data_IF_847766564574
#
_entry.id   IF_847766564574
#
_cell.length_a   1.000
_cell.length_b   1.000
_cell.length_c   1.000
_cell.angle_alpha   90.00
_cell.angle_beta   90.00
_cell.angle_gamma   90.00
#
_symmetry.space_group_name_H-M   'P 1'
#
loop_
_entity.id
_entity.type
_entity.pdbx_description
1 polymer ?
#
# COMPACT_ATOMS: atom_id res chain seq x y z
N UNK A 1 8.51 -46.58 22.22
CA UNK A 1 9.03 -45.30 22.27
C UNK A 1 10.09 -44.79 21.00
N UNK A 2 9.62 -44.23 19.99
CA UNK A 2 10.42 -43.21 18.89
C UNK A 2 9.61 -42.93 17.95
N UNK A 3 8.32 -42.29 17.87
CA UNK A 3 8.07 -42.03 16.53
C UNK A 3 7.06 -40.54 16.89
N UNK A 4 6.53 -39.99 17.51
CA UNK A 4 5.72 -39.24 18.29
C UNK A 4 6.76 -37.58 18.49
N UNK A 5 7.56 -37.20 17.61
CA UNK A 5 8.16 -35.90 17.60
C UNK A 5 8.52 -35.34 15.91
N UNK A 6 7.72 -35.56 14.89
CA UNK A 6 7.65 -35.12 13.98
C UNK A 6 6.37 -34.29 13.31
N UNK A 7 4.83 -34.69 13.87
CA UNK A 7 3.99 -33.89 13.25
C UNK A 7 3.56 -32.80 14.07
N UNK A 8 4.44 -32.23 15.11
CA UNK A 8 3.89 -31.11 16.12
C UNK A 8 4.29 -29.48 15.32
N UNK A 9 5.41 -29.47 13.76
CA UNK A 9 5.35 -28.08 13.97
C UNK A 9 4.69 -27.52 12.45
N UNK A 10 3.67 -27.79 12.07
CA UNK A 10 2.83 -28.07 10.64
C UNK A 10 1.75 -27.55 11.29
N UNK A 11 1.03 -27.30 12.33
CA UNK A 11 0.01 -26.87 12.57
C UNK A 11 -0.23 -25.10 13.45
N UNK A 12 0.31 -24.67 13.50
CA UNK A 12 0.42 -23.32 14.46
C UNK A 12 1.11 -22.27 13.63
N UNK A 13 1.31 -21.88 12.41
CA UNK A 13 1.46 -20.95 11.65
C UNK A 13 0.54 -20.03 10.77
N UNK A 14 -0.74 -20.23 10.99
CA UNK A 14 -1.85 -19.45 9.80
C UNK A 14 -2.74 -18.83 11.14
N UNK A 15 -2.73 -18.84 12.20
CA UNK A 15 -3.57 -18.33 13.16
C UNK A 15 -3.54 -16.35 13.52
N UNK A 16 -2.75 -16.08 13.17
CA UNK A 16 -1.87 -14.79 13.26
C UNK A 16 -1.80 -13.46 12.20
N UNK A 17 -2.24 -14.00 10.68
CA UNK A 17 -2.18 -13.12 9.68
C UNK A 17 -4.03 -13.29 9.01
N UNK A 18 -4.98 -12.41 9.70
CA UNK A 18 -5.58 -11.85 9.64
C UNK A 18 -5.31 -10.36 8.89
N UNK A 19 -4.21 -10.37 8.27
CA UNK A 19 -4.18 -9.05 7.20
C UNK A 19 -5.21 -8.67 7.05
N UNK A 20 -5.88 -6.71 8.14
CA UNK A 20 -7.54 -6.97 8.00
C UNK A 20 -7.20 -6.64 6.46
N UNK A 21 -8.37 -7.39 5.94
CA UNK A 21 -8.89 -6.78 4.40
C UNK A 21 -8.98 -4.69 4.30
N UNK A 22 -8.86 -4.42 5.87
CA UNK A 22 -8.96 -3.37 5.57
C UNK A 22 -7.64 -2.41 5.08
N UNK A 23 -6.68 -3.05 4.15
CA UNK A 23 -5.49 -2.77 3.18
C UNK A 23 -6.36 -2.52 1.96
N UNK A 24 -7.29 -3.37 1.35
CA UNK A 24 -7.32 -3.59 0.18
C UNK A 24 -8.62 -2.20 -0.49
N UNK A 25 -8.52 -1.29 0.27
CA UNK A 25 -9.65 -0.16 -0.40
C UNK A 25 -9.16 1.34 -0.54
N UNK A 26 -8.20 1.31 -0.28
CA UNK A 26 -7.71 3.08 -0.39
C UNK A 26 -7.51 3.57 -1.58
N UNK A 27 -7.27 2.50 -2.75
CA UNK A 27 -7.02 3.33 -4.34
C UNK A 27 -8.31 2.94 -4.59
N UNK A 28 -8.00 3.56 -5.78
CA UNK A 28 -9.34 2.98 -7.00
C UNK A 28 -9.11 1.52 -7.43
N UNK A 29 -9.82 1.21 -8.49
CA UNK A 29 -10.17 -0.67 -9.14
C UNK A 29 -8.54 -0.86 -9.24
N UNK A 30 -7.63 -0.27 -9.89
CA UNK A 30 -6.44 -0.12 -10.72
C UNK A 30 -5.19 -0.21 -9.76
N UNK A 31 -5.28 0.33 -8.73
CA UNK A 31 -4.57 0.86 -7.51
C UNK A 31 -4.45 -0.81 -6.73
N UNK A 32 -5.60 -0.56 -5.95
CA UNK A 32 -6.26 -1.77 -5.53
C UNK A 32 -5.64 -3.09 -6.39
N UNK A 33 -5.53 -3.49 -7.69
CA UNK A 33 -5.69 -4.79 -8.51
C UNK A 33 -3.73 -4.88 -8.49
N UNK A 34 -3.36 -3.82 -8.20
CA UNK A 34 -1.64 -3.89 -8.46
C UNK A 34 -1.26 -4.03 -7.07
N UNK A 35 -1.77 -3.65 -5.98
CA UNK A 35 -1.30 -3.84 -4.91
C UNK A 35 -1.64 -5.44 -4.25
N UNK A 36 -2.70 -5.87 -4.40
CA UNK A 36 -3.19 -7.53 -4.56
C UNK A 36 -2.20 -7.92 -5.26
N UNK A 37 -1.56 -7.87 -6.42
CA UNK A 37 -0.56 -8.70 -7.54
C UNK A 37 0.48 -8.68 -6.38
N UNK A 38 1.09 -7.17 -5.76
CA UNK A 38 2.71 -7.33 -5.46
C UNK A 38 2.57 -7.97 -3.85
N UNK A 39 1.02 -7.96 -3.23
CA UNK A 39 1.13 -8.78 -1.85
C UNK A 39 1.08 -10.11 -2.08
N UNK A 40 0.06 -10.66 -3.21
CA UNK A 40 0.43 -12.17 -3.55
C UNK A 40 1.57 -12.81 -4.02
N UNK A 41 2.47 -11.87 -4.74
CA UNK A 41 3.98 -12.22 -4.89
C UNK A 41 4.73 -12.43 -4.28
N UNK A 42 4.76 -11.33 -3.20
CA UNK A 42 5.63 -11.22 -1.75
C UNK A 42 5.07 -12.31 -1.18
N UNK A 43 3.90 -12.50 -0.98
CA UNK A 43 3.62 -13.91 -0.22
C UNK A 43 4.17 -15.34 -0.57
N UNK A 44 4.00 -15.70 -2.05
CA UNK A 44 4.39 -16.44 -2.70
C UNK A 44 5.94 -16.59 -2.55
N UNK A 45 6.79 -15.68 -2.58
CA UNK A 45 8.18 -15.47 -2.25
C UNK A 45 8.45 -15.68 -1.09
N UNK A 46 7.93 -15.38 -0.08
CA UNK A 46 8.13 -15.61 1.14
C UNK A 46 7.90 -16.89 1.71
N UNK A 47 6.67 -17.34 1.30
CA UNK A 47 6.68 -18.49 1.37
C UNK A 47 7.76 -19.76 0.78
N UNK A 48 8.00 -19.79 -0.25
CA UNK A 48 9.63 -20.29 -0.90
C UNK A 48 10.50 -20.28 0.11
N UNK A 49 10.66 -18.55 -0.13
CA UNK A 49 12.16 -19.00 1.49
C UNK A 49 11.79 -19.23 2.83
N UNK A 50 10.86 -19.36 2.94
CA UNK A 50 9.80 -20.28 4.28
C UNK A 50 10.89 -21.27 4.22
N UNK A 51 10.27 -22.18 3.01
CA UNK A 51 10.44 -23.54 2.87
C UNK A 51 11.98 -24.05 2.48
N UNK A 52 12.20 -22.80 1.97
CA UNK A 52 14.27 -23.22 1.40
C UNK A 52 14.87 -23.06 2.66
N UNK A 53 15.00 -21.87 3.08
CA UNK A 53 15.66 -21.80 4.88
C UNK A 53 14.83 -22.27 5.80
N UNK A 54 13.78 -22.29 6.35
CA UNK A 54 13.32 -22.90 7.28
C UNK A 54 13.38 -21.73 8.24
N UNK A 55 13.63 -20.70 8.05
CA UNK A 55 13.20 -19.37 8.94
C UNK A 55 11.65 -18.91 8.15
N UNK A 56 11.25 -18.46 9.61
CA UNK A 56 9.37 -18.02 9.77
C UNK A 56 10.08 -16.59 8.69
N UNK A 57 8.65 -16.15 7.90
CA UNK A 57 8.61 -14.86 7.50
C UNK A 57 8.49 -14.08 8.43
N UNK A 58 9.70 -12.56 8.77
CA UNK A 58 9.47 -11.79 9.26
C UNK A 58 9.18 -10.27 9.03
N UNK A 59 7.80 -9.46 9.44
CA UNK A 59 7.51 -8.46 9.51
C UNK A 59 8.26 -7.67 8.95
N UNK A 60 9.56 -7.26 8.52
CA UNK A 60 10.36 -6.65 8.22
C UNK A 60 10.88 -7.30 6.75
N UNK A 61 11.03 -8.44 6.68
CA UNK A 61 10.84 -8.87 5.39
C UNK A 61 9.87 -8.69 4.59
N UNK A 62 8.83 -8.40 4.97
CA UNK A 62 7.66 -8.65 3.80
C UNK A 62 7.72 -6.75 3.61
N UNK A 63 7.58 -5.99 4.65
CA UNK A 63 7.90 -4.29 4.65
C UNK A 63 8.80 -4.13 3.75
N UNK A 64 9.80 -4.95 3.66
CA UNK A 64 11.31 -4.26 2.28
C UNK A 64 11.25 -4.63 1.20
N UNK A 65 10.31 -6.20 1.19
CA UNK A 65 9.80 -6.43 0.24
C UNK A 65 8.37 -6.03 -0.76
N UNK A 66 7.80 -5.53 -0.08
CA UNK A 66 6.71 -4.57 -0.22
C UNK A 66 7.17 -3.24 -1.33
N UNK A 67 8.03 -2.70 -0.53
CA UNK A 67 8.28 -0.93 -0.72
C UNK A 67 9.42 -1.70 -2.28
N UNK A 68 10.36 -2.85 -2.51
CA UNK A 68 10.65 -3.19 -3.36
C UNK A 68 10.24 -3.49 -4.76
N UNK A 69 9.11 -3.96 -4.63
CA UNK A 69 7.71 -4.42 -5.32
C UNK A 69 7.35 -3.18 -5.93
N UNK A 70 7.09 -2.17 -4.77
CA UNK A 70 6.26 -0.91 -5.56
C UNK A 70 7.16 -0.07 -6.22
N UNK A 71 8.37 0.01 -5.78
CA UNK A 71 9.44 0.64 -6.98
C UNK A 71 9.23 0.01 -8.18
N UNK A 72 9.74 -1.01 -7.97
CA UNK A 72 9.91 -2.15 -9.17
C UNK A 72 8.54 -1.96 -9.99
N UNK A 73 7.77 -1.80 -9.66
CA UNK A 73 6.28 -1.35 -10.47
C UNK A 73 5.79 -0.19 -10.27
N UNK A 74 6.34 0.84 -10.20
CA UNK A 74 6.42 2.81 -10.04
C UNK A 74 5.69 3.03 -11.30
N UNK A 75 5.82 2.68 -12.24
CA UNK A 75 5.39 3.35 -13.66
C UNK A 75 3.76 2.26 -13.88
N UNK A 76 3.79 1.23 -12.99
CA UNK A 76 2.21 0.64 -12.92
C UNK A 76 1.45 1.48 -11.82
N UNK A 77 2.21 1.56 -10.95
CA UNK A 77 1.45 2.54 -9.69
C UNK A 77 1.12 4.06 -10.27
N UNK A 78 1.90 4.36 -11.20
CA UNK A 78 1.75 5.97 -11.33
C UNK A 78 0.34 5.88 -12.76
N UNK A 79 0.42 4.90 -13.78
CA UNK A 79 -0.76 4.68 -14.31
C UNK A 79 -1.83 4.01 -13.29
N UNK A 80 -1.81 3.60 -12.30
CA UNK A 80 -3.23 3.28 -11.23
C UNK A 80 -3.29 4.51 -10.93
N UNK A 81 -2.59 5.53 -10.25
CA UNK A 81 -2.57 6.20 -9.45
C UNK A 81 -3.76 7.77 -10.29
N UNK A 82 -3.20 7.74 -12.06
CA UNK A 82 -3.70 8.25 -12.90
C UNK A 82 -4.93 8.18 -13.28
N UNK A 83 -5.56 6.80 -13.04
CA UNK A 83 -6.67 6.72 -13.33
C UNK A 83 -7.25 6.50 -12.32
N UNK A 84 -7.25 6.16 -10.82
CA UNK A 84 -8.07 6.32 -10.07
C UNK A 84 -8.38 7.88 -9.39
N UNK A 85 -7.40 8.84 -9.84
CA UNK A 85 -7.44 10.29 -9.79
C UNK A 85 -9.04 10.41 -11.30
N UNK A 86 -8.77 10.06 -12.13
CA UNK A 86 -9.81 9.34 -13.43
C UNK A 86 -10.96 9.63 -13.06
N UNK A 87 -11.35 8.69 -11.95
CA UNK A 87 -12.04 7.67 -11.31
C UNK A 87 -12.89 8.89 -10.53
N UNK A 88 -12.35 9.69 -9.95
CA UNK A 88 -12.37 10.59 -8.85
C UNK A 88 -13.22 12.28 -9.30
N UNK A 89 -12.49 12.41 -10.68
CA UNK A 89 -12.34 13.87 -11.07
C UNK A 89 -12.86 13.96 -12.34
N UNK A 90 -13.35 12.67 -12.76
CA UNK A 90 -14.16 12.54 -14.44
C UNK A 90 -12.55 12.74 -15.25
N UNK A 91 -13.52 12.28 -16.49
CA UNK A 91 -12.58 12.05 -17.54
C UNK A 91 -11.95 13.41 -18.57
N UNK A 92 -12.92 14.38 -18.04
CA UNK A 92 -12.25 15.73 -18.27
C UNK A 92 -11.11 16.09 -17.92
N UNK A 93 -10.56 15.55 -16.92
CA UNK A 93 -9.97 15.68 -16.00
C UNK A 93 -8.59 14.89 -15.76
N UNK A 94 -8.48 13.89 -17.52
CA UNK A 94 -6.87 13.35 -17.55
C UNK A 94 -6.12 13.43 -17.67
N UNK A 95 -5.67 15.27 -18.35
CA UNK A 95 -4.41 15.64 -18.44
C UNK A 95 -3.81 16.47 -17.26
N UNK A 96 -5.24 16.65 -16.21
CA UNK A 96 -5.01 17.14 -15.17
C UNK A 96 -4.40 15.96 -13.77
N UNK A 97 -5.35 14.98 -14.05
CA UNK A 97 -4.60 14.06 -12.63
C UNK A 97 -3.65 13.24 -13.76
N UNK A 98 -3.03 13.32 -14.93
CA UNK A 98 -1.68 13.13 -15.67
C UNK A 98 -0.91 13.74 -14.84
N UNK A 99 -0.96 15.37 -14.46
CA UNK A 99 0.04 16.38 -14.21
C UNK A 99 0.34 16.05 -12.50
N UNK A 100 -0.72 15.48 -11.70
CA UNK A 100 -0.64 15.22 -10.49
C UNK A 100 -0.05 13.96 -10.32
N UNK A 101 0.78 13.29 -10.99
CA UNK A 101 1.33 11.79 -11.33
C UNK A 101 2.55 12.69 -11.38
N UNK A 102 2.78 12.89 -12.35
CA UNK A 102 4.01 13.57 -12.62
C UNK A 102 4.57 14.16 -12.05
N UNK A 103 4.11 14.95 -10.96
CA UNK A 103 4.67 15.88 -10.28
C UNK A 103 4.70 15.09 -8.73
N UNK A 104 4.16 13.80 -8.20
CA UNK A 104 3.96 13.10 -6.96
C UNK A 104 5.59 12.64 -7.17
N UNK A 105 6.22 12.82 -6.13
CA UNK A 105 7.19 11.93 -5.48
C UNK A 105 7.34 10.79 -4.98
N UNK A 106 7.17 10.34 -5.76
CA UNK A 106 6.59 8.39 -5.32
C UNK A 106 7.89 8.33 -4.43
N UNK A 107 9.15 8.65 -4.78
CA UNK A 107 10.14 7.93 -3.91
C UNK A 107 10.81 8.71 -2.78
N UNK A 108 10.04 10.09 -2.06
CA UNK A 108 9.60 10.38 -0.88
C UNK A 108 8.61 9.74 -0.45
N UNK A 109 7.42 9.16 -1.18
CA UNK A 109 6.30 8.58 -0.55
C UNK A 109 6.79 7.41 -0.47
N UNK A 110 7.59 6.42 -0.72
CA UNK A 110 8.22 5.20 -0.28
C UNK A 110 9.14 5.29 0.58
N UNK A 111 10.28 6.20 0.84
CA UNK A 111 10.98 6.45 1.79
C UNK A 111 10.13 7.09 3.40
N UNK A 112 9.26 8.00 3.20
CA UNK A 112 8.36 7.38 4.26
C UNK A 112 7.57 6.62 4.74
N UNK A 113 7.10 6.03 3.76
CA UNK A 113 6.74 4.60 4.28
C UNK A 113 7.83 3.89 4.77
N UNK A 114 8.99 3.28 3.85
CA UNK A 114 9.75 2.74 4.65
C UNK A 114 10.22 3.01 6.56
N UNK A 115 10.44 4.28 6.23
CA UNK A 115 10.72 5.09 7.68
C UNK A 115 9.25 4.58 8.68
N UNK A 116 8.30 4.35 8.64
CA UNK A 116 6.81 3.96 9.06
C UNK A 116 7.13 2.53 9.36
N UNK A 117 7.17 1.80 8.40
CA UNK A 117 7.21 0.09 8.44
C UNK A 117 8.42 0.12 9.27
N UNK A 118 9.99 0.39 9.26
CA UNK A 118 10.72 0.31 10.34
C UNK A 118 10.52 0.96 11.85
N UNK A 119 9.79 1.69 11.88
CA UNK A 119 9.51 2.28 13.34
C UNK A 119 7.78 2.92 13.23
N UNK A 120 7.07 1.54 13.73
CA UNK A 120 5.45 2.13 13.63
C UNK A 120 5.26 3.16 14.69
N UNK A 121 6.60 3.10 15.93
CA UNK A 121 5.69 4.45 16.83
C UNK A 121 6.73 6.18 16.43
N UNK A 122 7.26 5.99 15.68
CA UNK A 122 7.75 7.23 15.08
C UNK A 122 6.71 7.68 14.43
N UNK A 123 6.05 8.75 14.68
CA UNK A 123 5.15 9.58 13.73
C UNK A 123 6.08 10.57 13.37
N UNK A 124 6.47 10.53 12.24
CA UNK A 124 7.34 11.54 11.37
C UNK A 124 6.13 12.81 10.80
N UNK A 125 5.79 13.58 11.76
CA UNK A 125 5.13 14.18 11.70
C UNK A 125 5.32 15.96 10.68
N UNK A 126 6.16 15.96 11.04
CA UNK A 126 6.94 16.90 9.90
C UNK A 126 7.16 16.78 8.41
N UNK A 127 7.60 15.37 8.33
CA UNK A 127 7.78 15.04 6.96
C UNK A 127 6.10 14.67 6.21
N UNK A 128 5.23 13.99 7.25
CA UNK A 128 3.87 13.55 6.67
C UNK A 128 3.30 15.11 6.24
N UNK A 129 3.62 16.09 6.86
CA UNK A 129 3.15 17.88 6.70
C UNK A 129 3.39 18.11 5.56
N UNK A 130 4.54 17.90 5.57
CA UNK A 130 5.36 18.31 4.06
C UNK A 130 5.01 18.01 3.01
N UNK A 131 4.70 16.39 2.84
CA UNK A 131 4.72 15.73 1.31
C UNK A 131 2.73 15.78 1.77
N UNK A 132 1.71 16.54 2.90
CA UNK A 132 0.55 16.58 2.37
C UNK A 132 0.55 17.98 1.66
N UNK A 133 1.23 18.83 2.40
CA UNK A 133 1.58 20.30 1.73
C UNK A 133 2.16 19.80 0.25
N UNK A 134 3.22 19.82 0.03
CA UNK A 134 3.45 19.12 -1.18
C UNK A 134 2.51 19.02 -2.39
N UNK A 135 1.60 17.76 -1.78
CA UNK A 135 0.36 17.22 -2.41
C UNK A 135 -0.23 17.87 -2.62
N UNK A 136 -0.83 18.85 -1.38
CA UNK A 136 -1.93 19.70 -2.28
C UNK A 136 -1.25 20.98 -3.21
N UNK A 137 -0.12 21.37 -3.09
CA UNK A 137 0.09 22.22 -3.73
C UNK A 137 0.62 21.82 -5.36
N UNK A 138 0.39 20.37 -5.48
CA UNK A 138 0.72 19.42 -6.79
C UNK A 138 -0.80 19.69 -7.23
N UNK A 139 -1.43 19.40 -6.47
CA UNK A 139 -2.79 19.26 -7.02
C UNK A 139 -3.42 20.83 -7.76
N UNK A 140 -3.28 21.74 -6.72
CA UNK A 140 -3.35 23.25 -7.26
C UNK A 140 -3.08 23.66 -8.43
N UNK A 141 -1.51 22.75 -8.78
CA UNK A 141 -0.80 24.08 -9.44
C UNK A 141 -1.44 22.62 -11.19
N UNK A 142 -2.06 21.86 -10.90
CA UNK A 142 -2.25 20.88 -12.02
C UNK A 142 -4.41 21.04 -11.62
N UNK A 143 -4.23 22.46 -11.49
CA UNK A 143 -5.99 22.68 -11.66
C UNK A 143 -6.97 21.69 -10.80
N UNK A 144 -6.73 20.86 -9.91
CA UNK A 144 -7.38 20.23 -9.11
C UNK A 144 -7.42 20.13 -8.04
N UNK A 145 -9.08 20.44 -6.98
CA UNK A 145 -8.98 20.45 -5.71
C UNK A 145 -8.91 19.23 -5.01
N UNK A 146 -7.74 19.29 -3.89
CA UNK A 146 -7.62 18.04 -3.07
C UNK A 146 -8.90 17.99 -2.57
N UNK A 147 -9.25 18.60 -1.88
CA UNK A 147 -10.84 18.22 -1.36
C UNK A 147 -11.34 17.35 -1.94
N UNK A 148 -11.80 17.37 -3.40
CA UNK A 148 -12.49 15.96 -3.94
C UNK A 148 -11.69 14.87 -3.59
N UNK A 149 -10.61 14.68 -4.03
CA UNK A 149 -9.81 13.40 -3.28
C UNK A 149 -10.03 13.36 -1.72
N UNK A 150 -9.58 14.11 -1.06
CA UNK A 150 -10.09 13.99 0.49
C UNK A 150 -11.24 13.28 0.88
N UNK A 151 -12.28 14.10 0.34
CA UNK A 151 -13.72 13.36 0.28
C UNK A 151 -13.91 11.83 -0.33
N UNK A 152 -13.21 12.30 -1.24
CA UNK A 152 -13.29 10.18 -2.27
C UNK A 152 -12.73 9.35 -1.41
N UNK A 153 -11.47 10.08 -0.48
CA UNK A 153 -10.73 9.06 0.25
C UNK A 153 -11.48 8.64 1.40
N UNK A 154 -11.81 9.88 2.32
CA UNK A 154 -12.92 9.85 3.56
C UNK A 154 -14.49 9.06 3.31
N UNK A 155 -15.00 8.88 2.28
CA UNK A 155 -16.41 8.10 2.15
C UNK A 155 -15.41 6.42 1.69
N UNK A 156 -14.66 6.34 1.39
CA UNK A 156 -14.12 4.99 0.41
C UNK A 156 -13.67 4.90 2.23
N UNK A 157 -13.04 5.53 3.31
CA UNK A 157 -12.57 4.24 4.54
C UNK A 157 -13.80 4.28 4.87
N UNK A 158 -15.11 4.86 4.97
CA UNK A 158 -16.48 4.95 5.90
C UNK A 158 -17.22 3.90 5.28
N UNK A 159 -16.76 3.24 4.13
CA UNK A 159 -17.50 2.05 2.91
C UNK A 159 -17.06 0.94 3.99
N UNK A 160 -15.53 0.98 4.44
CA UNK A 160 -14.50 0.16 5.28
C UNK A 160 -14.76 -0.15 6.65
N UNK A 161 -15.39 0.23 7.27
CA UNK A 161 -15.24 0.52 8.75
C UNK A 161 -16.29 -0.52 8.71
N UNK A 162 -16.04 -1.69 9.65
CA UNK A 162 -16.76 -2.74 10.23
C UNK A 162 -18.14 -1.92 10.54
N UNK A 163 -19.14 -2.10 9.99
CA UNK A 163 -20.58 -2.58 10.63
C UNK A 163 -20.62 -2.52 11.78
N UNK A 164 -20.67 -1.56 13.00
CA UNK A 164 -21.43 -1.93 14.19
C UNK A 164 -22.65 -2.91 14.35
N UNK A 165 -22.10 -4.15 14.16
CA UNK A 165 -23.34 -5.27 14.49
C UNK A 165 -22.68 -6.13 15.44
#
# INVERSE_FOLDING_TARGET
MKVLMKSALAGLLFAGMTMTASAQAVGGSASQKLGEKIATEIMQEMMTEAQSSGKQPSPEDFSKKLIEKMRANLDEMKKGSTEDCVEVYGKDKASNCQCVTDKTDFESIFALMEKQMANPQAEPKEEIKALEQKTEENYKACDLDIAVMKKASEEAMKKMAPAKG
#
